data_IF_469520483018
#
_entry.id   IF_469520483018
#
_cell.length_a   1.000
_cell.length_b   1.000
_cell.length_c   1.000
_cell.angle_alpha   90.00
_cell.angle_beta   90.00
_cell.angle_gamma   90.00
#
_symmetry.space_group_name_H-M   'P 1'
#
loop_
_entity.id
_entity.type
_entity.pdbx_description
1 polymer ?
#
# COMPACT_ATOMS: atom_id res chain seq x y z
N UNK A 1 -54.96 -20.92 34.25
CA UNK A 1 -54.32 -22.06 34.39
C UNK A 1 -52.90 -21.70 34.83
N UNK A 2 -52.14 -21.22 36.07
CA UNK A 2 -50.47 -20.94 36.44
C UNK A 2 -49.92 -20.07 35.75
N UNK A 3 -49.08 -18.96 35.70
CA UNK A 3 -48.60 -18.50 37.56
C UNK A 3 -48.12 -17.42 36.70
N UNK A 4 -48.45 -15.73 37.38
CA UNK A 4 -47.38 -15.14 38.50
C UNK A 4 -45.94 -15.45 38.64
N UNK A 5 -45.32 -14.11 38.86
CA UNK A 5 -43.89 -14.43 39.31
C UNK A 5 -42.63 -14.81 39.02
N UNK A 6 -41.17 -13.60 38.93
CA UNK A 6 -41.42 -12.78 40.10
C UNK A 6 -40.04 -11.85 39.23
N UNK A 7 -40.21 -10.95 39.28
CA UNK A 7 -39.11 -10.01 39.94
C UNK A 7 -38.61 -9.74 41.15
N UNK A 8 -37.60 -10.35 41.20
CA UNK A 8 -36.89 -10.22 42.54
C UNK A 8 -35.41 -10.13 42.07
N UNK A 9 -34.46 -8.89 42.92
CA UNK A 9 -34.56 -8.40 43.51
C UNK A 9 -32.81 -8.88 44.53
N UNK A 10 -32.39 -7.87 44.59
CA UNK A 10 -30.95 -7.92 44.68
C UNK A 10 -29.91 -8.44 44.53
N UNK A 11 -28.39 -7.62 43.62
CA UNK A 11 -27.18 -8.25 43.36
C UNK A 11 -26.53 -7.11 43.20
N UNK A 12 -25.99 -5.84 43.26
CA UNK A 12 -25.29 -4.88 42.64
C UNK A 12 -23.84 -5.68 42.40
N UNK A 13 -23.93 -5.79 41.13
CA UNK A 13 -22.11 -6.09 40.32
C UNK A 13 -22.65 -6.87 39.05
N UNK A 14 -21.64 -6.30 37.88
CA UNK A 14 -21.68 -6.81 36.36
C UNK A 14 -23.06 -6.93 35.77
N UNK A 15 -23.89 -6.24 35.07
CA UNK A 15 -24.27 -6.36 33.86
C UNK A 15 -24.51 -5.52 32.70
N UNK A 16 -23.54 -5.12 32.37
CA UNK A 16 -23.46 -4.22 31.03
C UNK A 16 -22.53 -5.18 29.89
N UNK A 17 -22.77 -6.27 29.44
CA UNK A 17 -22.48 -7.39 28.21
C UNK A 17 -23.78 -7.93 27.72
N UNK A 18 -24.73 -7.63 27.10
CA UNK A 18 -25.59 -7.82 25.90
C UNK A 18 -26.24 -7.15 25.01
N UNK A 19 -25.26 -6.71 24.42
CA UNK A 19 -25.10 -5.72 23.19
C UNK A 19 -25.17 -6.69 21.70
N UNK A 20 -26.33 -6.49 21.00
CA UNK A 20 -26.10 -7.04 19.41
C UNK A 20 -25.51 -8.21 18.73
N UNK A 21 -26.60 -9.21 18.73
CA UNK A 21 -26.42 -9.99 17.22
C UNK A 21 -27.72 -9.53 16.83
N UNK A 22 -27.23 -8.74 15.18
CA UNK A 22 -28.58 -8.41 14.83
C UNK A 22 -27.43 -9.25 12.77
N UNK A 23 -27.44 -10.56 12.59
CA UNK A 23 -27.30 -11.07 11.61
C UNK A 23 -28.10 -10.58 10.40
N UNK A 24 -26.98 -10.17 9.16
CA UNK A 24 -27.65 -10.08 7.61
C UNK A 24 -26.82 -10.85 6.68
N UNK A 25 -27.89 -11.82 6.81
CA UNK A 25 -28.17 -12.76 4.89
C UNK A 25 -27.63 -12.00 4.21
N UNK A 26 -26.37 -12.33 3.14
CA UNK A 26 -26.39 -12.09 2.02
C UNK A 26 -26.11 -13.03 1.42
N UNK A 27 -27.27 -13.43 -0.01
CA UNK A 27 -26.92 -14.79 -0.42
C UNK A 27 -26.15 -14.02 -1.80
N UNK A 28 -25.55 -15.26 -1.96
CA UNK A 28 -24.42 -14.89 -3.49
C UNK A 28 -24.16 -16.73 -4.06
N UNK A 29 -24.45 -16.85 -5.05
CA UNK A 29 -24.58 -18.24 -5.44
C UNK A 29 -23.20 -18.98 -5.84
N UNK A 30 -22.76 -20.38 -5.85
CA UNK A 30 -21.61 -20.68 -6.14
C UNK A 30 -20.74 -20.75 -5.44
N UNK A 31 -20.08 -21.08 -4.76
CA UNK A 31 -19.25 -22.45 -4.60
C UNK A 31 -18.16 -22.42 -3.10
N UNK A 32 -18.65 -23.28 -2.40
CA UNK A 32 -18.86 -24.26 -0.94
C UNK A 32 -16.72 -23.81 -0.61
N UNK A 33 -16.52 -23.46 0.24
CA UNK A 33 -15.63 -23.79 1.10
C UNK A 33 -15.90 -23.44 2.37
N UNK A 34 -15.80 -24.57 3.56
CA UNK A 34 -16.27 -25.11 4.70
C UNK A 34 -14.92 -24.05 5.37
N UNK A 35 -14.57 -23.52 5.91
CA UNK A 35 -13.98 -22.96 7.01
C UNK A 35 -14.05 -22.61 8.25
N UNK A 36 -14.55 -23.32 8.88
CA UNK A 36 -14.60 -23.44 10.96
C UNK A 36 -13.68 -23.59 11.85
N UNK A 37 -13.56 -22.50 11.47
CA UNK A 37 -12.39 -21.82 12.49
C UNK A 37 -12.96 -22.34 14.15
N UNK A 38 -12.47 -23.39 14.54
CA UNK A 38 -12.77 -23.33 15.86
C UNK A 38 -12.09 -23.08 16.94
N UNK A 39 -12.58 -21.90 17.67
CA UNK A 39 -11.67 -21.54 18.98
C UNK A 39 -12.12 -22.54 20.39
N UNK A 40 -11.14 -23.40 20.37
CA UNK A 40 -10.74 -23.26 22.25
C UNK A 40 -9.66 -23.03 22.61
N UNK A 41 -9.20 -22.56 23.89
CA UNK A 41 -8.45 -22.28 23.98
C UNK A 41 -7.47 -23.44 25.19
N UNK A 42 -6.62 -23.94 24.46
CA UNK A 42 -5.23 -24.67 26.00
C UNK A 42 -4.66 -23.95 26.17
N UNK A 43 -4.50 -23.95 27.58
CA UNK A 43 -3.55 -22.94 28.73
C UNK A 43 -2.61 -24.08 28.67
N UNK A 44 -1.51 -23.27 29.20
CA UNK A 44 -0.40 -24.16 30.11
C UNK A 44 0.99 -24.97 29.26
N UNK A 45 2.05 -24.14 28.89
CA UNK A 45 3.24 -25.56 28.60
C UNK A 45 4.12 -24.06 29.04
N UNK A 46 4.25 -24.04 31.04
CA UNK A 46 5.36 -24.02 31.91
C UNK A 46 6.62 -24.62 31.78
N UNK A 47 7.24 -23.76 30.65
CA UNK A 47 8.92 -24.84 31.00
C UNK A 47 9.35 -24.01 32.58
N UNK A 48 9.85 -25.02 33.18
CA UNK A 48 10.72 -24.76 34.16
C UNK A 48 12.15 -25.00 33.77
N UNK A 49 12.90 -23.71 34.20
CA UNK A 49 14.12 -23.30 34.37
C UNK A 49 15.11 -23.35 35.77
N UNK A 50 14.94 -23.91 36.96
CA UNK A 50 15.02 -23.59 38.32
C UNK A 50 15.80 -24.40 38.30
N UNK A 51 17.49 -24.77 37.76
CA UNK A 51 18.61 -26.04 38.24
C UNK A 51 19.76 -25.61 37.60
N UNK A 52 20.86 -24.77 37.81
CA UNK A 52 22.26 -25.13 38.48
C UNK A 52 22.57 -23.38 38.97
N UNK A 53 22.96 -23.82 40.04
CA UNK A 53 23.64 -22.59 40.52
C UNK A 53 24.77 -22.18 40.21
N UNK A 54 25.43 -21.04 39.82
CA UNK A 54 26.09 -20.57 39.61
C UNK A 54 26.52 -18.80 40.27
N UNK A 55 27.24 -18.91 41.60
CA UNK A 55 27.66 -18.04 42.58
C UNK A 55 28.90 -17.48 41.42
N UNK A 56 28.98 -15.82 41.28
CA UNK A 56 30.35 -15.22 40.97
C UNK A 56 29.88 -13.77 41.57
N UNK A 57 31.02 -14.04 42.71
CA UNK A 57 31.31 -13.07 43.30
C UNK A 57 32.57 -12.33 42.68
N UNK A 58 32.90 -11.19 42.33
CA UNK A 58 34.11 -10.99 42.42
C UNK A 58 34.04 -9.22 41.18
N UNK A 59 33.96 -8.33 41.84
CA UNK A 59 35.13 -7.52 41.52
C UNK A 59 35.74 -6.96 40.24
N UNK A 60 35.64 -5.72 39.85
CA UNK A 60 36.86 -4.84 39.20
C UNK A 60 36.92 -4.65 37.40
N UNK A 61 36.83 -3.69 36.95
CA UNK A 61 37.49 -2.86 36.56
C UNK A 61 38.07 -3.49 34.72
N UNK A 62 37.75 -3.27 33.69
CA UNK A 62 38.32 -2.85 32.89
C UNK A 62 37.77 -2.47 31.59
N UNK A 63 37.81 -1.32 30.67
CA UNK A 63 37.75 -1.12 29.14
C UNK A 63 37.24 -2.21 28.28
N UNK A 64 35.90 -2.19 28.04
CA UNK A 64 35.87 -2.26 26.37
C UNK A 64 34.51 -1.20 26.23
N UNK A 65 34.64 -0.26 25.79
CA UNK A 65 33.91 0.81 24.71
C UNK A 65 33.28 -0.07 23.65
N UNK A 66 32.46 -0.76 23.36
CA UNK A 66 31.64 -1.13 22.42
C UNK A 66 30.33 -0.50 22.59
N UNK A 67 30.27 0.35 21.90
CA UNK A 67 28.82 1.59 21.85
C UNK A 67 28.03 0.17 21.11
N UNK A 68 26.83 -0.21 21.92
CA UNK A 68 25.10 -1.17 21.75
C UNK A 68 24.72 0.26 20.93
N UNK A 69 25.21 -0.13 19.62
CA UNK A 69 24.16 1.00 19.44
C UNK A 69 22.70 -0.15 19.24
N UNK A 70 21.64 0.23 19.93
CA UNK A 70 20.67 -0.05 20.20
C UNK A 70 19.66 0.61 18.74
N UNK A 71 19.60 -0.04 17.42
CA UNK A 71 19.20 0.17 16.60
C UNK A 71 17.98 -0.48 17.28
N UNK A 72 17.33 0.84 18.50
CA UNK A 72 15.65 0.63 18.76
C UNK A 72 14.58 0.20 17.39
N UNK A 73 14.70 -0.70 16.86
CA UNK A 73 13.69 -1.43 15.34
C UNK A 73 12.27 -0.74 16.37
N UNK A 74 12.01 0.43 16.01
CA UNK A 74 10.49 0.90 16.62
C UNK A 74 9.64 0.00 15.87
N UNK A 75 9.22 -1.53 16.88
CA UNK A 75 8.41 -2.29 15.87
C UNK A 75 6.95 -1.42 15.58
N UNK A 76 6.81 -1.10 14.54
CA UNK A 76 5.69 0.00 14.34
C UNK A 76 5.12 -1.37 13.62
N UNK A 77 4.30 -2.15 14.45
CA UNK A 77 2.99 -2.69 14.20
C UNK A 77 2.14 -1.95 12.86
N UNK A 78 2.58 -2.98 11.71
CA UNK A 78 1.68 -2.35 10.94
C UNK A 78 0.53 -2.76 11.35
N UNK A 79 -0.57 -2.07 10.59
CA UNK A 79 -2.16 -2.54 11.02
C UNK A 79 -2.52 -3.41 10.15
N UNK A 80 -3.00 -4.74 10.29
CA UNK A 80 -3.69 -5.17 9.57
C UNK A 80 -4.63 -4.09 8.05
N UNK A 81 -4.76 -3.54 9.25
CA UNK A 81 -5.82 -2.21 7.87
C UNK A 81 -5.29 -1.90 6.82
N UNK A 82 -4.07 -1.60 7.43
CA UNK A 82 -2.86 -0.51 6.15
C UNK A 82 -2.37 -2.07 5.26
N UNK A 83 -1.96 -2.85 5.75
CA UNK A 83 -1.35 -3.94 4.45
C UNK A 83 -2.59 -4.36 3.63
N UNK A 84 -3.87 -4.82 4.31
CA UNK A 84 -5.28 -5.03 2.86
C UNK A 84 -5.73 -3.88 2.28
N UNK A 85 -5.62 -2.25 2.77
CA UNK A 85 -5.33 -1.36 1.84
C UNK A 85 -4.54 -1.33 0.50
N UNK A 86 -3.16 -1.38 0.89
CA UNK A 86 -1.99 -1.68 0.26
C UNK A 86 -1.81 -2.67 -0.71
N UNK A 87 -2.74 -3.81 -0.34
CA UNK A 87 -2.68 -4.81 -1.21
C UNK A 87 -4.18 -5.08 -1.96
N UNK A 88 -5.25 -4.07 -1.52
CA UNK A 88 -6.31 -4.01 -2.39
C UNK A 88 -6.02 -2.49 -3.68
N UNK A 89 -4.73 -1.46 -3.52
CA UNK A 89 -4.20 -0.68 -4.61
C UNK A 89 -3.49 -1.50 -5.79
N UNK A 90 -2.80 -2.16 -4.73
CA UNK A 90 -1.74 -3.28 -5.64
C UNK A 90 -2.45 -4.11 -6.70
N UNK A 91 -3.61 -4.62 -6.35
CA UNK A 91 -4.39 -5.47 -7.04
C UNK A 91 -5.16 -4.64 -8.22
N UNK A 92 -5.61 -3.22 -7.32
CA UNK A 92 -6.48 -2.57 -8.55
C UNK A 92 -5.36 -2.23 -9.41
N UNK A 93 -4.10 -1.78 -9.16
CA UNK A 93 -2.62 -1.90 -10.40
C UNK A 93 -2.58 -2.56 -11.22
N UNK A 94 -2.85 -3.97 -10.46
CA UNK A 94 -2.33 -5.18 -11.35
C UNK A 94 -3.95 -5.20 -12.83
N UNK A 95 -5.26 -4.99 -11.95
CA UNK A 95 -6.25 -5.15 -13.09
C UNK A 95 -6.30 -3.80 -13.85
N UNK A 96 -5.85 -2.85 -13.48
CA UNK A 96 -6.05 -1.50 -14.59
C UNK A 96 -4.86 -1.05 -15.12
N UNK A 97 -3.73 -2.00 -14.87
CA UNK A 97 -2.44 -1.45 -15.26
C UNK A 97 -1.85 -1.75 -16.84
N UNK A 98 -2.26 -3.47 -17.08
CA UNK A 98 -2.71 -4.00 -18.42
C UNK A 98 -3.38 -3.51 -19.43
N UNK A 99 -4.48 -2.75 -19.39
CA UNK A 99 -5.29 -2.07 -19.87
C UNK A 99 -4.89 -0.69 -20.59
N UNK A 100 -4.09 -0.75 -21.80
CA UNK A 100 -3.12 0.11 -22.14
C UNK A 100 -3.89 0.37 -24.16
N UNK A 101 -3.85 1.16 -24.65
CA UNK A 101 -4.22 1.74 -25.99
C UNK A 101 -2.85 1.83 -26.61
N UNK A 102 -2.64 0.52 -27.91
CA UNK A 102 -1.35 0.59 -28.45
C UNK A 102 -1.39 1.85 -29.83
N UNK A 103 -0.87 3.44 -29.35
CA UNK A 103 -0.43 4.07 -30.06
C UNK A 103 0.89 4.62 -30.56
N UNK A 104 1.93 3.45 -30.34
CA UNK A 104 3.09 3.84 -30.57
C UNK A 104 3.87 2.25 -30.29
N UNK A 105 5.77 3.13 -30.14
CA UNK A 105 6.13 1.73 -29.52
C UNK A 105 6.01 1.90 -27.52
N UNK A 106 5.63 3.22 -27.37
CA UNK A 106 5.36 3.23 -26.03
C UNK A 106 3.86 3.21 -25.96
N UNK A 107 3.33 2.11 -25.14
CA UNK A 107 1.36 2.17 -25.07
C UNK A 107 1.24 3.13 -23.67
N UNK A 108 -0.10 3.85 -24.17
CA UNK A 108 -0.83 4.85 -23.11
C UNK A 108 -1.77 3.49 -21.86
N UNK A 109 -0.93 3.96 -20.93
CA UNK A 109 -1.57 2.74 -19.84
C UNK A 109 -2.27 3.85 -18.79
N UNK A 110 -3.02 3.19 -18.21
CA UNK A 110 -4.17 3.89 -17.05
C UNK A 110 -3.35 3.17 -15.85
N UNK A 111 -2.15 2.32 -15.54
CA UNK A 111 -1.46 2.26 -15.05
C UNK A 111 -0.78 3.85 -14.34
N UNK A 112 -0.38 4.79 -14.66
CA UNK A 112 0.03 5.79 -14.40
C UNK A 112 -1.13 6.89 -13.07
N UNK A 113 -2.79 6.46 -13.68
CA UNK A 113 -3.23 7.27 -13.27
C UNK A 113 -3.78 6.21 -11.98
N UNK A 114 -3.66 5.18 -11.99
CA UNK A 114 -3.75 4.25 -10.75
C UNK A 114 -2.86 4.90 -9.40
N UNK A 115 -1.56 4.71 -10.13
CA UNK A 115 -0.07 5.27 -9.02
C UNK A 115 -0.46 6.44 -8.35
N UNK A 116 -1.06 7.80 -9.23
CA UNK A 116 -0.89 8.70 -8.94
C UNK A 116 -2.42 8.76 -7.75
N UNK A 117 -3.40 7.71 -7.95
CA UNK A 117 -4.52 7.54 -6.97
C UNK A 117 -4.20 7.16 -5.78
N UNK A 118 -3.44 6.29 -6.30
CA UNK A 118 -2.39 5.16 -4.98
C UNK A 118 -1.44 6.33 -4.25
N UNK A 119 -0.79 7.05 -4.80
CA UNK A 119 0.33 8.20 -3.67
C UNK A 119 -0.76 8.81 -3.47
N UNK A 120 -1.93 9.57 -3.43
CA UNK A 120 -3.04 10.51 -3.07
C UNK A 120 -4.04 9.49 -1.78
N UNK A 121 -4.20 8.87 -2.05
CA UNK A 121 -4.53 7.60 -0.67
C UNK A 121 -4.13 6.93 0.47
N UNK A 122 -2.50 6.46 -0.10
CA UNK A 122 -1.94 5.64 0.90
C UNK A 122 -0.64 6.86 1.30
N UNK A 123 -0.20 7.80 0.83
CA UNK A 123 1.01 8.36 1.23
C UNK A 123 1.90 8.17 0.36
N UNK A 124 3.54 8.53 0.63
CA UNK A 124 4.70 7.85 0.10
C UNK A 124 5.26 6.41 0.29
N UNK A 125 4.76 6.11 1.54
CA UNK A 125 5.74 4.62 2.07
C UNK A 125 4.42 3.46 1.68
N UNK A 126 3.12 3.97 2.07
CA UNK A 126 2.67 2.51 1.66
C UNK A 126 1.98 2.51 0.39
N UNK A 127 2.09 3.66 -0.92
CA UNK A 127 1.97 3.73 -1.92
C UNK A 127 3.53 3.49 -3.29
N UNK A 128 4.51 3.59 -2.49
CA UNK A 128 5.36 2.83 -2.83
C UNK A 128 5.79 1.53 -2.71
N UNK A 129 5.38 0.78 -1.65
CA UNK A 129 5.25 -0.12 -1.07
C UNK A 129 4.06 -0.90 -2.09
N UNK A 130 3.06 -0.47 -2.21
CA UNK A 130 1.79 -0.98 -3.41
C UNK A 130 2.70 -0.77 -4.47
N UNK A 131 2.96 -0.13 -5.44
CA UNK A 131 3.98 -0.14 -6.55
C UNK A 131 4.96 -1.60 -6.59
N UNK A 132 5.74 -1.41 -5.52
CA UNK A 132 6.68 -2.79 -5.56
C UNK A 132 6.39 -3.70 -5.25
N UNK A 133 5.14 -4.30 -4.84
CA UNK A 133 4.71 -5.29 -5.09
C UNK A 133 3.81 -5.63 -6.54
N UNK A 134 3.39 -4.27 -7.32
CA UNK A 134 2.92 -4.78 -8.55
C UNK A 134 4.47 -4.68 -9.62
N UNK A 135 5.72 -4.58 -9.15
CA UNK A 135 6.56 -4.70 -10.06
C UNK A 135 7.18 -6.19 -9.53
N UNK A 136 7.08 -6.67 -8.47
CA UNK A 136 7.30 -8.24 -7.93
C UNK A 136 6.50 -8.72 -8.70
N UNK A 137 5.13 -8.62 -8.92
CA UNK A 137 4.34 -9.79 -9.28
C UNK A 137 4.51 -9.80 -10.74
N UNK A 138 4.64 -8.42 -11.83
CA UNK A 138 5.64 -8.37 -12.72
C UNK A 138 6.62 -9.01 -13.65
N UNK A 139 7.49 -9.18 -12.53
CA UNK A 139 8.87 -9.57 -12.51
C UNK A 139 9.02 -11.27 -12.30
N UNK A 140 7.94 -11.69 -11.44
CA UNK A 140 7.66 -13.32 -11.52
C UNK A 140 6.57 -13.98 -12.88
N UNK A 141 6.32 -12.79 -13.73
CA UNK A 141 5.89 -13.43 -14.93
C UNK A 141 4.23 -13.26 -14.95
N UNK A 142 3.41 -12.49 -14.12
CA UNK A 142 1.84 -11.97 -13.95
C UNK A 142 2.15 -11.18 -15.04
N UNK A 143 1.03 -11.19 -16.09
CA UNK A 143 0.95 -10.27 -17.23
C UNK A 143 0.28 -8.91 -16.27
N UNK A 144 0.51 -8.12 -15.74
CA UNK A 144 0.14 -7.24 -15.52
C UNK A 144 0.56 -5.95 -15.47
N UNK A 145 1.68 -5.97 -16.33
CA UNK A 145 2.36 -4.56 -17.26
C UNK A 145 1.78 -4.07 -18.83
N UNK A 146 2.14 -3.19 -18.94
CA UNK A 146 1.41 -2.84 -19.94
C UNK A 146 1.25 -3.69 -21.22
N UNK A 147 -0.10 -3.95 -21.99
CA UNK A 147 0.02 -4.17 -23.14
C UNK A 147 -0.15 -6.20 -22.89
N UNK A 148 -0.67 -6.55 -21.73
CA UNK A 148 -0.76 -7.97 -20.89
C UNK A 148 0.62 -8.42 -21.11
N UNK A 149 1.89 -7.84 -21.17
CA UNK A 149 3.29 -7.87 -20.40
C UNK A 149 3.73 -8.45 -19.28
N UNK A 150 4.39 -9.25 -19.51
CA UNK A 150 5.28 -9.71 -18.10
C UNK A 150 6.38 -10.34 -17.94
N UNK A 151 7.35 -10.49 -17.04
CA UNK A 151 8.78 -11.09 -16.78
C UNK A 151 9.81 -10.15 -16.68
N UNK A 152 10.88 -10.58 -16.39
CA UNK A 152 12.22 -9.50 -16.55
C UNK A 152 12.34 -9.26 -17.87
N UNK A 153 11.86 -9.72 -19.08
CA UNK A 153 12.18 -9.35 -20.42
C UNK A 153 11.66 -8.07 -20.51
N UNK A 154 10.57 -7.57 -20.00
CA UNK A 154 9.96 -6.28 -19.94
C UNK A 154 10.01 -5.52 -18.94
N UNK A 155 11.21 -6.10 -18.34
CA UNK A 155 11.37 -5.06 -17.26
C UNK A 155 12.37 -4.34 -17.59
N UNK A 156 13.60 -5.31 -18.31
CA UNK A 156 14.62 -5.16 -19.33
C UNK A 156 14.59 -4.29 -20.40
N UNK A 157 13.30 -4.07 -20.67
CA UNK A 157 13.05 -4.20 -21.93
C UNK A 157 13.01 -2.52 -22.15
N UNK A 158 12.69 -1.65 -23.59
CA UNK A 158 12.49 0.01 -23.73
C UNK A 158 11.70 0.87 -22.67
N UNK A 159 10.44 -0.40 -22.36
CA UNK A 159 9.87 0.62 -21.96
C UNK A 159 10.00 0.07 -20.13
N UNK A 160 10.81 -0.46 -19.80
CA UNK A 160 11.36 -0.71 -18.54
C UNK A 160 11.02 0.44 -17.58
N UNK A 161 12.31 1.21 -17.65
CA UNK A 161 12.82 2.66 -17.31
C UNK A 161 11.14 3.33 -16.29
N UNK A 162 10.03 3.21 -17.33
CA UNK A 162 8.73 4.05 -16.92
C UNK A 162 8.08 2.92 -15.71
N UNK A 163 8.31 1.41 -16.19
CA UNK A 163 8.50 1.01 -14.47
C UNK A 163 8.39 0.64 -13.29
N UNK A 164 10.33 1.39 -13.23
CA UNK A 164 11.49 1.89 -12.11
C UNK A 164 10.57 3.56 -12.24
N UNK A 165 10.87 4.37 -12.84
CA UNK A 165 10.08 5.38 -12.38
C UNK A 165 8.72 5.81 -11.42
N UNK A 166 7.93 4.49 -11.74
CA UNK A 166 6.73 4.48 -11.06
C UNK A 166 6.96 4.53 -9.71
N UNK A 167 8.02 4.29 -9.16
CA UNK A 167 8.39 4.13 -7.67
C UNK A 167 8.41 5.35 -7.58
N UNK A 168 9.25 6.08 -8.13
CA UNK A 168 9.88 8.22 -8.10
C UNK A 168 8.14 8.29 -7.85
N UNK A 169 7.33 8.44 -9.02
CA UNK A 169 6.22 9.15 -8.82
C UNK A 169 5.20 8.89 -7.77
N UNK A 170 5.60 7.77 -7.20
CA UNK A 170 4.53 7.17 -6.31
C UNK A 170 4.84 7.99 -5.05
N UNK A 171 6.10 7.96 -4.38
CA UNK A 171 7.23 8.46 -3.27
C UNK A 171 7.44 9.93 -3.31
N UNK A 172 7.45 10.82 -4.48
CA UNK A 172 7.42 12.14 -4.75
C UNK A 172 6.64 12.58 -4.54
N UNK A 173 5.23 12.04 -5.73
CA UNK A 173 3.65 12.28 -5.38
C UNK A 173 3.50 12.02 -3.86
N UNK A 174 3.40 10.89 -3.72
CA UNK A 174 3.16 11.02 -1.68
C UNK A 174 3.36 11.54 -1.26
N UNK A 175 4.84 11.94 -1.03
CA UNK A 175 5.55 13.48 -0.16
C UNK A 175 4.97 14.60 -0.04
N UNK A 176 4.54 15.22 -1.40
CA UNK A 176 3.77 16.28 -1.71
C UNK A 176 2.94 16.47 -0.96
N UNK A 177 1.81 15.31 -1.32
CA UNK A 177 0.20 14.99 -0.77
C UNK A 177 0.31 15.46 0.68
N UNK A 178 0.93 14.51 1.57
CA UNK A 178 1.59 14.40 2.66
C UNK A 178 1.69 16.03 3.28
N UNK A 179 3.09 16.48 2.78
CA UNK A 179 3.35 17.94 3.17
C UNK A 179 1.89 18.64 2.87
N UNK A 180 1.30 18.90 1.37
CA UNK A 180 0.13 19.65 2.16
C UNK A 180 -0.91 19.33 2.53
N UNK A 181 -1.19 18.19 3.33
CA UNK A 181 -2.23 17.94 4.34
C UNK A 181 -3.43 17.95 3.47
N UNK A 182 -3.22 17.77 2.60
CA UNK A 182 -4.39 17.09 1.07
C UNK A 182 -5.15 18.71 0.35
N UNK A 183 -4.36 19.58 0.45
CA UNK A 183 -4.54 20.74 -0.11
C UNK A 183 -4.30 20.25 -2.01
N UNK A 184 -5.47 20.16 -2.52
CA UNK A 184 -5.64 19.68 -4.19
C UNK A 184 -4.66 20.31 -5.14
N UNK A 185 -4.20 21.44 -4.91
CA UNK A 185 -3.41 22.09 -5.85
C UNK A 185 -1.93 21.62 -5.80
N UNK A 186 -1.59 21.60 -4.41
CA UNK A 186 -0.17 21.29 -4.17
C UNK A 186 -0.06 20.01 -4.77
N UNK A 187 -0.75 19.27 -4.20
CA UNK A 187 -0.94 18.11 -4.32
C UNK A 187 -0.77 17.46 -6.10
N UNK A 188 -1.11 18.27 -6.55
CA UNK A 188 -1.36 17.72 -8.11
C UNK A 188 -0.34 18.62 -9.02
N UNK A 189 0.72 19.33 -8.33
CA UNK A 189 2.07 19.91 -8.22
C UNK A 189 2.98 19.04 -7.64
N UNK A 190 2.62 18.19 -7.00
CA UNK A 190 3.88 17.21 -6.70
C UNK A 190 3.27 15.85 -7.36
N UNK A 191 2.34 15.63 -7.85
CA UNK A 191 2.12 14.07 -9.15
C UNK A 191 2.91 14.65 -10.70
N UNK A 192 2.87 16.01 -10.93
CA UNK A 192 3.19 16.54 -11.73
C UNK A 192 4.77 16.63 -11.80
N UNK A 193 5.33 16.83 -10.96
CA UNK A 193 6.93 16.90 -10.85
C UNK A 193 6.97 14.91 -10.54
N UNK A 194 6.46 14.56 -9.61
CA UNK A 194 7.04 12.76 -9.94
C UNK A 194 6.47 12.34 -11.46
N UNK A 195 5.92 12.55 -12.54
CA UNK A 195 5.49 12.36 -13.07
C UNK A 195 6.61 12.42 -14.41
N UNK A 196 7.02 13.89 -14.01
CA UNK A 196 7.93 14.46 -14.79
C UNK A 196 9.22 13.45 -14.52
N UNK A 197 9.71 13.22 -13.22
CA UNK A 197 10.49 12.27 -13.04
C UNK A 197 10.56 11.31 -13.45
N UNK A 198 9.29 10.63 -13.38
CA UNK A 198 9.38 9.41 -14.09
C UNK A 198 9.71 9.30 -15.89
N UNK A 199 8.92 10.62 -16.40
CA UNK A 199 9.23 10.88 -17.77
C UNK A 199 11.04 10.97 -17.87
N UNK A 200 11.79 11.49 -17.19
CA UNK A 200 13.26 11.78 -17.56
C UNK A 200 13.93 10.16 -17.40
N UNK A 201 13.18 9.69 -15.92
CA UNK A 201 14.22 7.98 -16.00
C UNK A 201 13.77 7.60 -17.11
N UNK A 202 12.53 7.19 -17.29
CA UNK A 202 11.82 6.38 -18.85
C UNK A 202 12.80 6.65 -19.87
N UNK A 203 12.74 8.14 -20.30
CA UNK A 203 13.06 8.48 -21.19
C UNK A 203 14.74 8.10 -21.44
N UNK A 204 15.68 8.81 -20.36
CA UNK A 204 16.99 8.38 -20.45
C UNK A 204 17.16 6.96 -21.00
N UNK A 205 16.28 6.01 -19.86
CA UNK A 205 16.89 4.37 -20.49
C UNK A 205 16.14 4.24 -21.72
N UNK A 206 15.09 4.69 -22.30
CA UNK A 206 14.56 4.42 -23.45
C UNK A 206 15.51 5.03 -24.71
N UNK A 207 16.79 5.91 -24.58
CA UNK A 207 17.53 6.75 -25.06
C UNK A 207 18.53 5.21 -25.23
N UNK A 208 19.09 4.83 -23.87
CA UNK A 208 20.08 3.60 -23.97
C UNK A 208 19.53 2.36 -24.47
N UNK A 209 18.39 2.19 -24.68
CA UNK A 209 18.03 0.60 -25.21
C UNK A 209 17.65 1.11 -26.38
N UNK A 210 16.75 1.73 -27.01
CA UNK A 210 17.13 2.11 -28.63
C UNK A 210 18.44 2.41 -29.54
N UNK A 211 19.29 3.23 -28.53
CA UNK A 211 20.34 3.66 -29.02
C UNK A 211 20.13 4.64 -29.94
N UNK A 212 18.68 5.96 -29.87
CA UNK A 212 17.80 6.25 -30.95
C UNK A 212 18.56 7.87 -30.07
N UNK A 213 18.10 9.18 -31.43
CA UNK A 213 18.80 10.26 -30.73
C UNK A 213 17.10 11.04 -29.95
N UNK A 214 17.80 12.05 -28.95
CA UNK A 214 16.83 12.67 -27.79
C UNK A 214 15.65 12.60 -28.64
N UNK A 215 16.03 14.18 -29.62
CA UNK A 215 14.58 13.97 -30.39
C UNK A 215 13.94 13.04 -30.69
N UNK A 216 14.10 12.46 -30.97
CA UNK A 216 13.06 11.33 -31.25
C UNK A 216 12.74 10.47 -30.19
N UNK A 217 13.70 10.20 -28.78
CA UNK A 217 12.59 9.67 -28.12
C UNK A 217 11.68 10.76 -27.22
N UNK A 218 11.86 11.97 -27.13
CA UNK A 218 10.75 12.60 -26.87
C UNK A 218 9.29 12.76 -27.46
N UNK A 219 9.92 12.45 -29.09
CA UNK A 219 8.28 12.86 -29.67
C UNK A 219 7.40 11.33 -29.19
N UNK A 220 8.30 9.82 -29.19
CA UNK A 220 7.44 9.06 -29.15
C UNK A 220 7.05 9.12 -27.96
N UNK A 221 8.21 9.43 -26.50
CA UNK A 221 7.72 8.84 -25.38
C UNK A 221 7.02 10.46 -24.43
N UNK A 222 7.11 11.35 -24.97
CA UNK A 222 6.52 12.30 -24.31
C UNK A 222 4.99 13.27 -24.69
N UNK A 223 5.71 13.63 -25.95
CA UNK A 223 4.71 14.84 -26.66
C UNK A 223 2.92 14.03 -26.81
N UNK A 224 3.26 12.46 -27.47
CA UNK A 224 1.59 12.14 -27.08
C UNK A 224 1.04 11.82 -25.77
N UNK A 225 1.67 11.76 -24.51
CA UNK A 225 1.51 11.80 -23.28
C UNK A 225 1.11 12.63 -22.64
N UNK A 226 1.84 14.21 -22.92
CA UNK A 226 1.84 15.25 -22.08
C UNK A 226 0.07 15.45 -21.44
N UNK A 227 -0.57 15.63 -22.98
CA UNK A 227 -2.37 16.23 -22.47
C UNK A 227 -2.67 15.22 -21.72
N UNK A 228 -2.89 13.74 -22.17
CA UNK A 228 -3.77 12.61 -21.78
C UNK A 228 -3.51 12.70 -19.76
N UNK A 229 -1.86 12.28 -20.06
CA UNK A 229 -1.51 12.76 -18.23
C UNK A 229 -1.93 13.63 -17.66
N UNK A 230 -1.91 14.86 -18.08
CA UNK A 230 -1.88 16.19 -17.32
C UNK A 230 -3.67 15.79 -16.84
N UNK A 231 -4.47 15.30 -18.31
CA UNK A 231 -5.74 15.20 -17.85
C UNK A 231 -6.34 13.92 -16.63
N UNK A 232 -5.35 12.97 -16.96
CA UNK A 232 -5.45 11.89 -15.78
C UNK A 232 -5.01 12.41 -14.38
N UNK A 233 -3.80 12.98 -14.29
CA UNK A 233 -3.66 13.38 -12.89
C UNK A 233 -4.54 14.46 -12.44
N UNK A 234 -5.24 15.65 -12.95
CA UNK A 234 -6.68 16.37 -12.99
C UNK A 234 -7.71 14.78 -12.41
N UNK A 235 -8.10 14.89 -12.91
CA UNK A 235 -9.03 13.46 -12.70
C UNK A 235 -8.35 12.90 -11.09
N UNK A 236 -7.14 12.23 -11.15
CA UNK A 236 -6.70 11.79 -10.14
C UNK A 236 -6.97 12.26 -8.52
N UNK A 237 -6.76 13.12 -8.82
CA UNK A 237 -6.76 14.63 -7.62
C UNK A 237 -8.45 14.66 -7.28
N UNK A 238 -9.17 14.82 -8.30
CA UNK A 238 -10.59 15.19 -7.90
C UNK A 238 -11.11 13.66 -7.08
N UNK A 239 -10.95 12.53 -7.93
CA UNK A 239 -11.19 11.30 -7.61
C UNK A 239 -10.27 11.52 -5.98
N UNK A 240 -9.09 10.92 -6.27
CA UNK A 240 -8.24 11.05 -4.88
C UNK A 240 -8.80 12.01 -3.47
N UNK A 241 -9.64 12.96 -3.80
CA UNK A 241 -9.78 14.27 -2.94
C UNK A 241 -11.15 13.50 -2.58
N UNK A 242 -12.33 13.03 -2.72
CA UNK A 242 -13.58 12.61 -2.93
C UNK A 242 -13.31 11.17 -2.26
N UNK A 243 -12.34 10.35 -2.52
CA UNK A 243 -12.26 9.01 -2.30
C UNK A 243 -12.15 9.24 -0.75
N UNK A 244 -11.10 10.17 -0.91
CA UNK A 244 -10.42 10.57 1.14
C UNK A 244 -11.35 11.09 1.82
N UNK A 245 -12.61 11.88 1.89
CA UNK A 245 -13.44 12.50 2.31
C UNK A 245 -14.63 11.28 2.79
N UNK A 246 -14.61 10.71 1.66
CA UNK A 246 -15.31 9.56 2.02
C UNK A 246 -14.66 8.33 2.79
N UNK A 247 -13.38 8.18 2.72
CA UNK A 247 -12.83 6.89 3.68
C UNK A 247 -12.83 7.79 4.91
N UNK A 248 -13.01 8.83 5.05
CA UNK A 248 -12.41 9.81 6.58
C UNK A 248 -14.09 9.99 6.92
N UNK A 249 -15.33 9.62 6.45
CA UNK A 249 -16.75 9.49 6.69
C UNK A 249 -17.09 8.28 7.22
N UNK A 250 -16.24 7.23 6.38
CA UNK A 250 -16.62 5.47 7.21
C UNK A 250 -15.45 5.36 8.03
N UNK A 251 -14.58 6.29 8.63
CA UNK A 251 -13.95 6.10 9.83
C UNK A 251 -13.06 5.17 9.58
N UNK A 252 -12.74 4.66 8.04
CA UNK A 252 -11.75 3.83 7.90
C UNK A 252 -10.37 4.53 7.40
N UNK A 253 -10.11 5.89 7.45
CA UNK A 253 -8.66 6.60 7.13
C UNK A 253 -7.92 6.56 8.13
N UNK A 254 -7.26 5.48 8.77
CA UNK A 254 -6.68 5.94 10.54
C UNK A 254 -4.45 6.03 9.83
N UNK A 255 -4.85 6.45 9.11
CA UNK A 255 -3.82 6.07 7.57
C UNK A 255 -2.73 7.49 8.08
N UNK A 256 -3.23 8.81 8.16
CA UNK A 256 -1.76 9.64 8.57
C UNK A 256 -1.61 9.46 10.18
N UNK A 257 -2.61 8.93 11.34
CA UNK A 257 -2.06 9.07 12.78
C UNK A 257 -1.07 8.20 12.75
N UNK A 258 -0.77 7.49 12.48
CA UNK A 258 -0.05 5.81 12.71
C UNK A 258 1.72 6.10 12.00
N UNK A 259 1.25 7.22 10.63
CA UNK A 259 2.27 7.63 9.93
C UNK A 259 3.58 8.81 11.01
N UNK A 260 2.51 9.64 11.59
CA UNK A 260 3.14 10.76 12.34
C UNK A 260 3.94 10.57 13.61
N UNK A 261 3.46 9.86 14.49
CA UNK A 261 4.04 8.95 15.72
C UNK A 261 4.98 8.11 15.04
#
# INVERSE_FOLDING_TARGET
MYRKKQCCGMGKHDHRLCNQRRILRISYFLTDYNISIDCKPFANFSVDLRRTGAVYSGTDALQNEKTEGKLTMKDKKLTTYQMAVTAVMAAVLCVLGPLTVPIGAVPISLANFVICLTAWLLGPKFGTLSVVIYLALGAIGIPVFSGYGAGLAKLAGPTGGYLVGYLLLAFIGGMFIEKSKGNPVVSAVGLVLGDAACYVLGTAWFVFQMQCELGYALTVCVYPFIALDLAKIVVSCIVGALLRKRLTQAGVLKLQNAVSE
#
